data_IF_380772109187
#
_entry.id   IF_380772109187
#
_cell.length_a   1.000
_cell.length_b   1.000
_cell.length_c   1.000
_cell.angle_alpha   90.00
_cell.angle_beta   90.00
_cell.angle_gamma   90.00
#
_symmetry.space_group_name_H-M   'P 1'
#
loop_
_entity.id
_entity.type
_entity.pdbx_description
1 polymer ?
#
# COMPACT_ATOMS: atom_id res chain seq x y z
N UNK A 1 -39.30 11.35 -78.04
CA UNK A 1 -40.76 10.56 -78.20
C UNK A 1 -39.51 9.29 -77.59
N UNK A 2 -40.46 9.29 -76.53
CA UNK A 2 -41.63 8.95 -75.36
C UNK A 2 -41.54 9.40 -73.96
N UNK A 3 -41.66 10.18 -73.46
CA UNK A 3 -41.28 10.54 -71.62
C UNK A 3 -42.64 9.52 -70.61
N UNK A 4 -41.98 9.29 -69.94
CA UNK A 4 -42.95 8.30 -69.06
C UNK A 4 -41.72 9.06 -67.54
N UNK A 5 -41.84 9.82 -66.82
CA UNK A 5 -42.83 10.19 -65.29
C UNK A 5 -42.75 8.64 -64.35
N UNK A 6 -41.65 9.16 -63.49
CA UNK A 6 -42.21 8.46 -62.19
C UNK A 6 -42.99 8.23 -61.26
N UNK A 7 -44.02 7.77 -60.33
CA UNK A 7 -43.90 8.07 -58.86
C UNK A 7 -43.95 6.62 -58.04
N UNK A 8 -43.84 7.18 -56.62
CA UNK A 8 -43.98 6.85 -55.57
C UNK A 8 -42.78 5.89 -54.46
N UNK A 9 -42.20 6.48 -53.47
CA UNK A 9 -41.66 6.34 -52.36
C UNK A 9 -41.73 4.67 -51.81
N UNK A 10 -41.01 4.33 -51.20
CA UNK A 10 -41.08 3.89 -50.21
C UNK A 10 -39.65 4.09 -49.29
N UNK A 11 -39.77 5.33 -48.09
CA UNK A 11 -38.88 5.00 -46.90
C UNK A 11 -39.05 3.61 -46.71
N UNK A 12 -37.43 3.58 -46.38
CA UNK A 12 -37.69 2.00 -45.40
C UNK A 12 -36.59 2.53 -43.87
N UNK A 13 -37.19 2.74 -43.01
CA UNK A 13 -36.26 3.25 -41.84
C UNK A 13 -35.34 2.66 -41.42
N UNK A 14 -33.70 3.06 -41.10
CA UNK A 14 -33.06 2.57 -40.24
C UNK A 14 -33.59 1.62 -39.17
N UNK A 15 -33.18 0.54 -39.19
CA UNK A 15 -32.96 -0.09 -37.60
C UNK A 15 -31.75 0.35 -36.78
N UNK A 16 -31.82 1.44 -35.87
CA UNK A 16 -31.32 2.31 -34.73
C UNK A 16 -30.89 0.84 -34.19
N UNK A 17 -30.13 0.44 -33.52
CA UNK A 17 -29.46 -0.67 -32.60
C UNK A 17 -29.83 -1.95 -32.48
N UNK A 18 -29.02 -2.80 -32.49
CA UNK A 18 -28.73 -4.51 -32.38
C UNK A 18 -27.42 -5.66 -32.84
N UNK A 19 -26.19 -4.85 -31.92
CA UNK A 19 -25.33 -6.15 -32.04
C UNK A 19 -24.56 -5.20 -30.91
N UNK A 20 -25.29 -5.23 -29.70
CA UNK A 20 -25.39 -6.29 -28.65
C UNK A 20 -24.73 -7.45 -28.81
N UNK A 21 -23.58 -7.83 -27.84
CA UNK A 21 -23.06 -9.05 -27.68
C UNK A 21 -21.74 -9.98 -28.67
N UNK A 22 -21.07 -8.51 -29.10
CA UNK A 22 -19.52 -9.45 -29.09
C UNK A 22 -19.06 -9.46 -27.84
N UNK A 23 -19.65 -9.95 -26.82
CA UNK A 23 -19.06 -10.72 -25.42
C UNK A 23 -17.26 -10.83 -25.83
N UNK A 24 -17.01 -9.95 -25.99
CA UNK A 24 -15.34 -10.67 -25.53
C UNK A 24 -15.05 -11.48 -24.61
N UNK A 25 -14.31 -12.81 -24.85
CA UNK A 25 -14.02 -13.14 -23.86
C UNK A 25 -12.98 -12.91 -22.63
N UNK A 26 -13.63 -12.45 -21.28
CA UNK A 26 -12.58 -11.50 -20.33
C UNK A 26 -11.48 -12.85 -20.58
N UNK A 27 -11.70 -13.74 -20.19
CA UNK A 27 -11.05 -14.91 -20.53
C UNK A 27 -10.15 -15.92 -20.95
N UNK A 28 -9.94 -14.77 -21.92
CA UNK A 28 -8.30 -15.65 -23.14
C UNK A 28 -7.16 -16.19 -22.48
N UNK A 29 -7.30 -17.38 -22.27
CA UNK A 29 -5.84 -17.99 -22.07
C UNK A 29 -4.63 -17.81 -21.19
N UNK A 30 -4.78 -17.26 -19.81
CA UNK A 30 -3.56 -17.28 -19.02
C UNK A 30 -2.73 -18.17 -19.34
N UNK A 31 -1.85 -18.27 -19.91
CA UNK A 31 -0.83 -19.24 -20.42
C UNK A 31 -0.27 -20.10 -19.17
N UNK A 32 -0.50 -21.27 -18.84
CA UNK A 32 0.12 -22.12 -17.37
C UNK A 32 1.34 -21.56 -17.32
N UNK A 33 2.85 -21.03 -18.15
CA UNK A 33 3.77 -20.64 -17.82
C UNK A 33 3.27 -19.33 -16.95
N UNK A 34 2.92 -18.04 -16.99
CA UNK A 34 2.40 -16.98 -16.49
C UNK A 34 1.51 -17.37 -15.05
N UNK A 35 0.82 -18.49 -15.21
CA UNK A 35 -0.11 -18.71 -13.45
C UNK A 35 1.48 -19.33 -12.75
N UNK A 36 2.11 -19.73 -13.43
CA UNK A 36 3.47 -20.56 -12.37
C UNK A 36 4.13 -19.19 -12.02
N UNK A 37 4.54 -18.45 -13.35
CA UNK A 37 5.78 -17.25 -12.87
C UNK A 37 4.31 -16.55 -11.90
N UNK A 38 3.44 -16.29 -11.51
CA UNK A 38 2.53 -15.29 -10.99
C UNK A 38 2.73 -15.91 -9.50
N UNK A 39 2.36 -17.21 -9.38
CA UNK A 39 1.85 -18.14 -8.46
C UNK A 39 3.76 -18.13 -7.66
N UNK A 40 4.46 -18.61 -8.25
CA UNK A 40 5.90 -18.22 -7.46
C UNK A 40 6.68 -16.71 -7.30
N UNK A 41 6.05 -15.69 -7.86
CA UNK A 41 6.27 -14.32 -7.20
C UNK A 41 5.52 -14.41 -5.95
N UNK A 42 4.38 -14.58 -6.28
CA UNK A 42 2.95 -14.47 -5.05
C UNK A 42 3.73 -15.29 -3.61
N UNK A 43 4.29 -16.40 -4.06
CA UNK A 43 4.99 -17.37 -2.75
C UNK A 43 6.25 -16.72 -2.42
N UNK A 44 6.89 -15.89 -3.29
CA UNK A 44 8.34 -15.36 -2.39
C UNK A 44 7.90 -14.02 -1.84
N UNK A 45 6.84 -13.59 -2.20
CA UNK A 45 6.50 -12.07 -1.48
C UNK A 45 5.65 -12.49 -0.03
N UNK A 46 4.96 -13.15 -0.15
CA UNK A 46 4.31 -13.85 0.80
C UNK A 46 5.39 -14.60 1.98
N UNK A 47 6.75 -16.03 1.59
CA UNK A 47 7.19 -15.79 2.40
C UNK A 47 8.14 -14.70 3.18
N UNK A 48 8.55 -13.87 2.12
CA UNK A 48 9.56 -12.98 2.32
C UNK A 48 8.63 -11.72 3.05
N UNK A 49 7.14 -11.62 3.28
CA UNK A 49 5.88 -11.06 4.19
C UNK A 49 6.50 -11.35 5.99
N UNK A 50 6.36 -12.70 5.74
CA UNK A 50 6.74 -13.84 6.98
C UNK A 50 8.04 -13.50 7.40
N UNK A 51 8.83 -13.24 6.73
CA UNK A 51 10.35 -12.97 7.80
C UNK A 51 9.87 -11.62 7.98
N UNK A 52 9.76 -10.62 7.31
CA UNK A 52 9.74 -9.32 7.80
C UNK A 52 9.06 -9.18 9.11
N UNK A 53 7.71 -10.23 8.93
CA UNK A 53 6.90 -9.79 10.10
C UNK A 53 7.26 -10.76 11.88
N UNK A 54 7.95 -11.70 11.52
CA UNK A 54 8.64 -12.49 12.29
C UNK A 54 9.92 -11.75 13.82
N UNK A 55 10.60 -10.54 13.02
CA UNK A 55 11.10 -9.32 14.32
C UNK A 55 9.48 -8.87 15.23
N UNK A 56 8.83 -8.76 14.44
CA UNK A 56 7.47 -7.82 15.14
C UNK A 56 6.98 -9.03 15.93
N UNK A 57 6.57 -10.17 15.38
CA UNK A 57 6.29 -11.19 16.53
C UNK A 57 6.77 -11.47 17.81
N UNK A 58 8.58 -11.45 17.59
CA UNK A 58 9.50 -11.78 18.80
C UNK A 58 9.29 -10.71 19.35
N UNK A 59 8.84 -9.45 19.39
CA UNK A 59 9.18 -8.39 20.06
C UNK A 59 7.71 -8.31 20.66
N UNK A 60 6.38 -8.42 20.34
CA UNK A 60 5.06 -8.49 20.81
C UNK A 60 5.54 -9.83 22.06
N UNK A 61 5.59 -10.82 21.68
CA UNK A 61 5.71 -11.92 22.53
C UNK A 61 6.94 -11.89 23.75
N UNK A 62 8.05 -11.08 23.77
CA UNK A 62 9.09 -10.74 24.53
C UNK A 62 8.79 -9.28 25.46
N UNK A 63 7.74 -8.35 24.95
CA UNK A 63 7.37 -7.84 25.62
C UNK A 63 6.27 -8.07 26.66
N UNK A 64 5.43 -8.96 26.55
CA UNK A 64 4.31 -9.89 26.99
C UNK A 64 5.19 -10.90 28.36
N UNK A 65 6.55 -10.74 28.57
CA UNK A 65 6.85 -11.83 29.48
C UNK A 65 7.27 -11.09 30.89
N UNK A 66 7.27 -11.79 31.90
CA UNK A 66 7.99 -10.99 33.43
C UNK A 66 9.35 -10.29 32.97
N UNK A 67 9.40 -9.41 33.95
CA UNK A 67 10.74 -8.89 33.70
C UNK A 67 12.25 -10.02 34.66
N UNK A 68 12.98 -10.71 33.93
CA UNK A 68 13.96 -11.38 34.41
C UNK A 68 13.65 -12.89 34.20
N UNK A 69 12.57 -13.51 33.89
CA UNK A 69 12.03 -14.61 32.95
C UNK A 69 12.48 -14.57 31.21
N UNK A 70 12.99 -13.43 31.06
CA UNK A 70 13.27 -13.91 29.14
C UNK A 70 14.67 -14.35 29.23
N UNK A 71 15.62 -14.58 30.40
CA UNK A 71 16.61 -15.20 30.31
C UNK A 71 16.42 -16.40 31.12
N UNK A 72 15.48 -17.01 31.13
CA UNK A 72 15.71 -18.28 31.78
C UNK A 72 15.43 -19.20 30.86
N UNK A 73 15.77 -20.83 30.34
CA UNK A 73 15.65 -21.90 29.75
C UNK A 73 14.67 -22.62 30.46
N UNK A 74 13.20 -22.78 30.00
CA UNK A 74 13.00 -22.66 28.22
C UNK A 74 12.08 -21.50 27.82
N UNK A 75 12.78 -21.15 26.75
CA UNK A 75 12.64 -19.81 25.67
C UNK A 75 11.24 -20.49 25.28
N UNK A 76 9.76 -19.48 26.47
CA UNK A 76 8.67 -19.37 25.73
C UNK A 76 7.75 -19.21 24.74
N UNK A 77 7.58 -19.14 23.75
CA UNK A 77 7.07 -18.22 22.58
C UNK A 77 5.23 -18.19 22.61
N UNK A 78 4.81 -18.93 23.26
CA UNK A 78 3.10 -18.71 23.40
C UNK A 78 2.57 -18.14 24.27
N UNK A 79 2.35 -16.57 24.46
CA UNK A 79 1.25 -15.94 25.99
C UNK A 79 0.17 -17.02 25.66
N UNK A 80 -0.14 -17.26 27.06
CA UNK A 80 -1.56 -17.56 27.67
C UNK A 80 -1.43 -19.47 27.88
N UNK A 81 -0.47 -19.86 27.28
CA UNK A 81 -0.36 -21.04 27.39
C UNK A 81 0.69 -21.76 28.07
N UNK A 82 1.96 -20.81 27.83
CA UNK A 82 3.17 -20.73 28.17
C UNK A 82 3.46 -20.38 29.31
N UNK A 83 3.35 -18.88 29.65
CA UNK A 83 3.70 -17.99 30.33
C UNK A 83 2.22 -16.70 30.86
N UNK A 84 1.84 -16.12 31.55
CA UNK A 84 0.71 -15.20 31.80
C UNK A 84 1.20 -13.84 31.47
N UNK A 85 0.55 -13.54 30.55
CA UNK A 85 0.72 -12.34 29.63
C UNK A 85 0.81 -11.09 30.66
N UNK A 86 2.03 -10.33 30.90
CA UNK A 86 2.20 -9.06 31.93
C UNK A 86 2.20 -7.77 31.25
N UNK A 87 0.81 -7.54 31.33
CA UNK A 87 0.01 -6.12 30.71
C UNK A 87 0.28 -4.94 31.25
N UNK A 88 0.75 -5.04 32.72
CA UNK A 88 1.57 -4.04 33.44
C UNK A 88 2.64 -3.32 32.90
N UNK A 89 3.26 -4.20 32.09
CA UNK A 89 5.14 -3.72 31.76
C UNK A 89 4.74 -2.80 30.82
N UNK A 90 3.42 -2.60 29.67
CA UNK A 90 3.55 -1.30 28.97
C UNK A 90 3.03 0.20 30.00
N UNK A 91 2.40 -0.35 31.01
CA UNK A 91 2.71 1.40 31.90
C UNK A 91 3.78 1.23 32.85
N UNK A 92 4.09 0.33 33.33
CA UNK A 92 5.29 0.48 33.77
C UNK A 92 6.94 1.32 32.83
N UNK A 93 6.92 0.64 31.40
CA UNK A 93 8.05 0.85 30.71
C UNK A 93 7.34 2.57 30.49
N UNK A 94 6.07 2.96 30.06
CA UNK A 94 5.79 4.27 29.95
C UNK A 94 5.84 5.83 30.92
N UNK A 95 5.72 4.82 32.42
CA UNK A 95 6.69 5.55 33.28
C UNK A 95 8.12 5.90 33.54
N UNK A 96 8.47 4.80 33.08
CA UNK A 96 9.98 4.86 33.25
C UNK A 96 10.56 5.43 32.53
N UNK A 97 10.05 5.94 31.39
CA UNK A 97 10.95 6.43 30.00
C UNK A 97 10.41 8.15 29.90
N UNK A 98 9.47 8.28 31.29
CA UNK A 98 9.02 9.89 30.98
C UNK A 98 7.95 9.82 29.56
N UNK A 99 7.22 9.24 29.08
CA UNK A 99 6.20 9.46 28.29
C UNK A 99 6.18 10.29 27.60
N UNK A 100 5.68 11.60 28.61
CA UNK A 100 4.50 12.58 27.83
C UNK A 100 5.71 13.51 27.78
N UNK A 101 6.88 13.38 28.54
CA UNK A 101 8.29 14.27 28.27
C UNK A 101 9.08 13.83 26.37
N UNK A 102 9.12 12.60 26.90
CA UNK A 102 9.57 11.86 25.45
C UNK A 102 8.73 12.07 24.37
N UNK A 103 7.33 11.67 23.93
CA UNK A 103 6.49 11.71 23.27
C UNK A 103 6.40 13.30 22.47
N UNK A 104 6.44 14.22 23.02
CA UNK A 104 6.09 15.64 23.06
C UNK A 104 7.11 16.41 22.51
N UNK A 105 8.73 15.91 22.52
CA UNK A 105 9.91 16.11 22.18
C UNK A 105 9.92 15.72 21.32
N UNK A 106 10.01 14.99 20.93
CA UNK A 106 9.73 14.35 19.39
C UNK A 106 8.35 14.81 18.20
N UNK A 107 7.27 14.88 19.19
CA UNK A 107 6.19 15.25 17.91
C UNK A 107 6.59 16.75 17.82
N UNK A 108 7.29 17.75 18.83
CA UNK A 108 7.59 19.17 18.18
C UNK A 108 8.71 19.10 17.30
N UNK A 109 9.94 18.30 17.39
CA UNK A 109 10.92 17.67 16.29
C UNK A 109 9.84 17.44 15.03
N UNK A 110 9.33 16.35 15.20
CA UNK A 110 8.83 15.93 13.80
C UNK A 110 8.15 16.97 13.02
N UNK A 111 7.10 17.52 14.01
CA UNK A 111 6.68 18.68 12.84
C UNK A 111 7.21 19.83 12.29
N UNK A 112 8.06 20.34 13.09
CA UNK A 112 8.99 21.47 13.08
C UNK A 112 9.96 21.02 11.83
N UNK A 113 10.46 19.89 11.64
CA UNK A 113 11.12 19.59 10.66
C UNK A 113 10.26 19.53 9.18
N UNK A 114 9.06 18.82 9.65
CA UNK A 114 8.30 18.11 7.89
C UNK A 114 8.04 19.57 7.94
N UNK A 115 7.63 20.46 8.18
CA UNK A 115 7.25 22.35 7.95
C UNK A 115 8.41 22.91 7.22
N UNK A 116 9.39 22.54 7.98
CA UNK A 116 10.89 23.20 7.26
C UNK A 116 11.01 22.35 6.14
N UNK A 117 10.95 21.25 5.86
CA UNK A 117 11.24 20.43 4.39
C UNK A 117 10.30 20.60 3.25
N UNK A 118 8.82 20.65 4.39
CA UNK A 118 7.50 21.15 3.26
C UNK A 118 7.82 22.27 2.38
N UNK A 119 7.88 23.92 3.15
CA UNK A 119 8.19 24.74 2.97
C UNK A 119 9.95 24.79 1.51
N UNK A 120 10.70 24.03 1.88
CA UNK A 120 11.89 24.79 1.48
C UNK A 120 11.81 23.86 -0.01
N UNK A 121 10.79 22.44 0.24
CA UNK A 121 10.56 21.81 -0.83
C UNK A 121 10.12 22.56 -1.70
N UNK A 122 9.07 23.04 -1.70
CA UNK A 122 8.00 24.17 -2.35
C UNK A 122 8.39 25.53 -2.91
N UNK A 123 9.35 26.12 -2.32
CA UNK A 123 10.10 27.13 -2.83
C UNK A 123 11.21 26.64 -4.20
N UNK A 124 11.80 25.18 -3.66
CA UNK A 124 12.48 24.82 -4.77
C UNK A 124 11.65 24.17 -5.82
N UNK A 125 10.51 23.30 -5.80
CA UNK A 125 9.64 23.48 -6.33
C UNK A 125 9.04 24.43 -7.57
N UNK A 126 8.85 25.12 -6.88
CA UNK A 126 8.07 26.47 -7.41
C UNK A 126 9.08 27.40 -8.46
N UNK A 127 10.64 27.54 -8.30
CA UNK A 127 11.14 27.90 -8.61
C UNK A 127 12.07 27.28 -10.02
N UNK A 128 11.82 25.57 -9.67
CA UNK A 128 12.08 25.23 -11.49
C UNK A 128 11.03 25.25 -11.93
N UNK A 129 9.56 25.15 -11.83
CA UNK A 129 8.31 25.08 -12.79
C UNK A 129 8.36 26.63 -12.93
N UNK A 130 8.50 27.84 -12.16
CA UNK A 130 7.92 28.92 -12.77
C UNK A 130 8.64 29.85 -13.48
N UNK A 131 10.72 29.80 -13.08
CA UNK A 131 11.62 30.01 -13.76
C UNK A 131 12.49 29.53 -14.61
N UNK A 132 12.92 30.24 -15.83
CA UNK A 132 13.42 29.14 -16.84
C UNK A 132 15.23 29.42 -16.41
N UNK A 133 15.35 28.46 -15.22
CA UNK A 133 16.73 28.13 -14.82
C UNK A 133 17.64 28.15 -15.63
N UNK A 134 19.02 28.28 -16.37
CA UNK A 134 19.84 27.60 -16.97
C UNK A 134 20.30 26.22 -16.30
N UNK A 135 19.87 24.87 -16.90
CA UNK A 135 20.37 24.13 -15.78
C UNK A 135 18.80 22.83 -16.05
N UNK A 136 17.80 23.29 -16.52
CA UNK A 136 16.35 22.85 -16.45
C UNK A 136 16.53 21.11 -17.17
N UNK A 137 17.30 20.82 -18.03
CA UNK A 137 17.78 19.62 -18.91
C UNK A 137 19.02 19.14 -18.26
N UNK A 138 19.36 19.05 -17.17
CA UNK A 138 20.54 18.47 -16.48
C UNK A 138 20.41 17.67 -15.68
N UNK A 139 18.54 17.44 -15.12
CA UNK A 139 18.13 16.97 -14.17
C UNK A 139 16.27 16.46 -15.09
#
# INVERSE_FOLDING_TARGET
MTVAISPTEKKTVAPTARSLGQELPFFQRRNVREGIWIGSLTALVTLGSFLLLFPVYFMIVTSLKTQGASFLLPMKWFPGIQYVPQWGNFGEALRFMKWETAYTNTMVVAILSMAGDVVSAVLVAYGFARFRAPGKNLL
#
